data_IF_694062098001
#
_entry.id   IF_694062098001
#
_cell.length_a   1.000
_cell.length_b   1.000
_cell.length_c   1.000
_cell.angle_alpha   90.00
_cell.angle_beta   90.00
_cell.angle_gamma   90.00
#
_symmetry.space_group_name_H-M   'P 1'
#
loop_
_entity.id
_entity.type
_entity.pdbx_description
1 polymer ?
#
# COMPACT_ATOMS: atom_id res chain seq x y z
N UNK A 1 -6.98 0.93 -6.19
CA UNK A 1 -5.54 1.23 -5.76
C UNK A 1 -4.70 0.13 -6.15
N UNK A 2 -5.17 -0.92 -5.62
CA UNK A 2 -4.13 -1.98 -5.79
C UNK A 2 -3.51 -2.28 -6.73
N UNK A 3 -4.21 -2.08 -8.05
CA UNK A 3 -3.70 -1.92 -9.59
C UNK A 3 -3.00 -0.77 -9.64
N UNK A 4 -3.41 0.40 -9.36
CA UNK A 4 -2.42 1.18 -9.90
C UNK A 4 -0.92 1.20 -9.20
N UNK A 5 -1.04 1.11 -7.88
CA UNK A 5 -0.08 0.18 -7.34
C UNK A 5 0.76 -0.90 -7.92
N UNK A 6 0.55 -1.53 -8.16
CA UNK A 6 1.13 -2.73 -9.24
C UNK A 6 1.94 -1.71 -10.24
N UNK A 7 0.66 -1.50 -11.35
CA UNK A 7 1.30 -0.69 -12.33
C UNK A 7 2.16 0.30 -12.38
N UNK A 8 2.62 1.29 -11.15
CA UNK A 8 3.11 1.81 -10.59
C UNK A 8 4.99 1.32 -10.69
N UNK A 9 4.65 0.54 -9.77
CA UNK A 9 5.83 -1.00 -9.45
C UNK A 9 6.45 -0.71 -10.96
N UNK A 10 5.86 -1.54 -11.66
CA UNK A 10 6.11 -2.33 -13.28
C UNK A 10 6.49 -1.24 -13.62
N UNK A 11 6.08 -0.11 -14.46
CA UNK A 11 6.52 0.82 -14.97
C UNK A 11 7.90 1.12 -14.24
N UNK A 12 8.17 2.05 -13.14
CA UNK A 12 9.45 2.07 -12.77
C UNK A 12 10.27 1.19 -12.82
N UNK A 13 10.11 -0.42 -12.91
CA UNK A 13 11.12 -1.42 -12.15
C UNK A 13 12.57 -1.43 -12.52
N UNK A 14 12.39 -1.19 -13.64
CA UNK A 14 14.11 -1.47 -14.37
C UNK A 14 14.38 -0.32 -13.98
N UNK A 15 14.34 1.02 -13.73
CA UNK A 15 14.83 2.32 -12.86
C UNK A 15 15.00 2.17 -11.62
N UNK A 16 14.61 1.37 -11.11
CA UNK A 16 14.47 1.60 -9.62
C UNK A 16 16.31 1.23 -8.99
N UNK A 17 16.71 1.79 -8.11
CA UNK A 17 18.22 1.36 -7.58
C UNK A 17 17.90 0.15 -6.79
N UNK A 18 19.14 -0.88 -6.42
CA UNK A 18 18.58 -1.86 -5.63
C UNK A 18 18.26 -1.93 -4.36
N UNK A 19 18.56 -0.80 -3.61
CA UNK A 19 17.75 -0.26 -2.14
C UNK A 19 17.19 1.35 -2.56
N UNK A 20 15.77 1.41 -1.77
CA UNK A 20 15.07 2.35 -1.93
C UNK A 20 14.39 2.83 -0.87
N UNK A 21 14.08 3.99 -0.30
CA UNK A 21 13.79 4.47 0.97
C UNK A 21 12.13 3.43 1.04
N UNK A 22 12.03 3.24 2.02
CA UNK A 22 10.55 2.27 2.28
C UNK A 22 10.00 2.50 4.10
N UNK A 23 11.38 2.93 4.74
CA UNK A 23 10.73 3.00 6.07
C UNK A 23 11.14 4.54 6.71
N UNK A 24 9.96 5.52 6.18
CA UNK A 24 9.60 6.66 6.46
C UNK A 24 9.83 6.85 7.73
N UNK A 25 9.31 6.32 9.00
CA UNK A 25 9.55 6.50 10.39
C UNK A 25 10.41 6.01 11.07
N UNK A 26 11.85 5.67 10.25
CA UNK A 26 13.24 5.37 10.75
C UNK A 26 13.98 7.00 10.85
N UNK A 27 14.97 7.11 11.23
CA UNK A 27 15.85 8.30 11.25
C UNK A 27 16.62 8.63 9.63
N UNK A 28 16.79 9.63 9.16
CA UNK A 28 17.08 9.99 8.17
C UNK A 28 18.57 8.62 8.17
N UNK A 29 19.15 8.54 6.79
CA UNK A 29 20.57 7.92 6.21
C UNK A 29 19.91 6.31 5.90
N UNK A 30 20.77 5.64 6.26
CA UNK A 30 20.53 3.72 5.77
C UNK A 30 19.70 3.07 6.18
N UNK A 31 19.10 3.48 7.63
CA UNK A 31 17.90 2.52 8.35
C UNK A 31 16.32 3.23 7.56
N UNK A 32 16.15 3.96 6.56
CA UNK A 32 15.50 4.15 5.71
C UNK A 32 15.39 3.07 4.79
N UNK A 33 16.38 2.53 4.23
CA UNK A 33 16.62 1.80 3.06
C UNK A 33 16.23 0.52 3.17
N UNK A 34 15.53 -0.24 1.68
CA UNK A 34 15.17 -1.76 1.82
C UNK A 34 15.62 -2.00 0.58
N UNK A 35 15.87 -3.32 0.83
CA UNK A 35 16.09 -3.84 -0.89
C UNK A 35 14.31 -3.78 -1.52
N UNK A 36 14.52 -3.27 -3.03
CA UNK A 36 13.39 -2.97 -4.03
C UNK A 36 12.35 -4.12 -4.05
N UNK A 37 12.92 -4.78 -3.67
CA UNK A 37 11.74 -6.03 -3.44
C UNK A 37 10.41 -5.95 -2.84
N UNK A 38 10.78 -5.45 -1.62
CA UNK A 38 9.89 -4.86 -0.42
C UNK A 38 9.26 -4.08 -0.60
N UNK A 39 8.97 -3.25 -2.15
CA UNK A 39 7.84 -2.29 -2.38
C UNK A 39 6.69 -3.22 -2.58
N UNK A 40 6.94 -4.53 -3.06
CA UNK A 40 5.79 -5.49 -2.99
C UNK A 40 5.18 -5.56 -1.85
N UNK A 41 5.34 -5.19 -0.92
CA UNK A 41 4.40 -4.88 0.73
C UNK A 41 3.56 -4.08 0.54
N UNK A 42 3.91 -3.31 -0.36
CA UNK A 42 2.98 -1.95 -0.14
C UNK A 42 1.33 -2.67 -0.64
N UNK A 43 1.21 -3.12 -2.41
CA UNK A 43 0.18 -4.00 -3.07
C UNK A 43 -0.23 -4.90 -1.88
N UNK A 44 0.64 -5.88 -1.45
CA UNK A 44 0.25 -6.85 -0.79
C UNK A 44 -0.71 -6.46 0.85
N UNK A 45 -0.02 -5.76 1.34
CA UNK A 45 -0.69 -4.97 2.59
C UNK A 45 -2.27 -4.11 1.66
N UNK A 46 -2.65 -3.50 0.95
CA UNK A 46 -3.54 -2.91 0.44
C UNK A 46 -4.53 -4.30 0.15
N UNK A 47 -3.89 -5.62 -0.74
CA UNK A 47 -4.68 -6.46 -1.00
C UNK A 47 -5.46 -7.15 0.16
N UNK A 48 -4.67 -7.39 1.08
CA UNK A 48 -4.92 -8.21 2.35
C UNK A 48 -5.56 -7.28 2.97
N UNK A 49 -5.48 -5.95 3.45
CA UNK A 49 -6.81 -5.36 3.84
C UNK A 49 -8.17 -5.38 3.43
N UNK A 50 -7.84 -5.48 1.81
CA UNK A 50 -9.34 -5.76 1.45
C UNK A 50 -10.05 -7.02 1.02
N UNK A 51 -9.33 -7.60 1.71
CA UNK A 51 -9.22 -9.51 1.46
C UNK A 51 -9.90 -9.42 3.42
N UNK A 52 -9.51 -9.00 4.30
CA UNK A 52 -9.89 -8.84 5.36
C UNK A 52 -11.11 -8.59 5.69
N UNK A 53 -11.22 -6.69 5.09
CA UNK A 53 -12.92 -5.79 5.03
C UNK A 53 -13.64 -6.97 4.49
N UNK A 54 -13.41 -7.56 3.22
CA UNK A 54 -14.62 -8.59 2.36
C UNK A 54 -15.06 -9.72 3.00
N UNK A 55 -14.03 -10.26 4.11
CA UNK A 55 -14.18 -11.71 4.87
C UNK A 55 -14.90 -11.29 6.06
N UNK A 56 -14.38 -9.77 6.61
CA UNK A 56 -15.95 -9.48 7.85
C UNK A 56 -17.16 -8.97 7.47
N UNK A 57 -16.97 -8.26 6.26
CA UNK A 57 -18.33 -7.32 5.83
C UNK A 57 -19.63 -8.69 5.55
N UNK A 58 -18.38 -9.97 4.96
CA UNK A 58 -19.41 -11.12 4.76
C UNK A 58 -20.22 -11.80 5.79
N UNK A 59 -19.22 -11.91 7.09
CA UNK A 59 -19.75 -12.50 8.66
C UNK A 59 -20.93 -11.68 8.98
N UNK A 60 -20.44 -9.70 8.75
CA UNK A 60 -21.42 -9.29 9.64
C UNK A 60 -22.75 -8.44 8.78
N UNK A 61 -22.84 -8.46 7.75
CA UNK A 61 -23.63 -8.05 6.76
C UNK A 61 -24.66 -8.49 7.09
N UNK A 62 -24.57 -9.31 7.81
CA UNK A 62 -26.52 -9.63 7.73
C UNK A 62 -26.72 -9.26 9.04
N UNK A 63 -26.22 -8.67 10.04
CA UNK A 63 -26.16 -7.87 11.21
C UNK A 63 -26.91 -5.94 10.82
N UNK A 64 -25.89 -5.60 10.55
CA UNK A 64 -26.36 -4.42 9.99
C UNK A 64 -26.04 -3.90 8.73
N UNK A 65 -26.18 -2.76 7.69
CA UNK A 65 -25.75 -2.85 6.30
C UNK A 65 -24.57 -1.61 6.75
N UNK A 66 -24.29 -0.77 7.66
CA UNK A 66 -23.67 -0.03 7.73
C UNK A 66 -22.02 -0.82 8.09
N UNK A 67 -21.89 -1.77 8.36
CA UNK A 67 -20.51 -1.88 8.83
C UNK A 67 -19.79 -2.34 7.52
N UNK A 68 -20.32 -3.09 6.57
CA UNK A 68 -19.96 -3.41 5.13
C UNK A 68 -19.29 -1.49 4.40
N UNK A 69 -20.38 -0.57 4.75
CA UNK A 69 -19.98 0.72 4.22
C UNK A 69 -18.52 0.94 5.28
N UNK A 70 -19.00 1.06 6.57
CA UNK A 70 -17.67 1.32 7.23
C UNK A 70 -16.61 0.45 7.01
N UNK A 71 -16.52 -0.53 6.54
CA UNK A 71 -15.36 -1.03 6.51
C UNK A 71 -14.88 -0.96 4.85
N UNK A 72 -15.83 -0.86 4.13
CA UNK A 72 -15.41 0.11 2.48
C UNK A 72 -14.38 1.35 2.69
N UNK A 73 -14.74 2.09 3.11
CA UNK A 73 -14.72 3.41 3.34
C UNK A 73 -13.00 3.00 4.12
N UNK A 74 -13.02 2.33 5.20
CA UNK A 74 -11.95 2.39 5.84
C UNK A 74 -10.62 1.14 4.93
N UNK A 75 -11.27 0.66 3.81
CA UNK A 75 -10.19 0.14 3.02
C UNK A 75 -9.72 0.95 2.09
N UNK A 76 -10.46 1.85 1.99
CA UNK A 76 -10.16 3.19 0.60
C UNK A 76 -9.31 4.26 1.29
N UNK A 77 -8.72 4.54 2.54
CA UNK A 77 -8.58 5.10 3.07
C UNK A 77 -6.88 4.19 3.41
N UNK A 78 -6.93 3.03 3.76
CA UNK A 78 -5.77 2.86 4.23
C UNK A 78 -5.20 2.33 2.13
N UNK A 79 -5.97 2.18 1.40
CA UNK A 79 -5.42 1.71 0.40
C UNK A 79 -4.78 3.24 -0.41
N UNK A 80 -5.52 4.85 0.14
CA UNK A 80 -4.60 6.03 -0.14
C UNK A 80 -3.32 6.52 0.43
N UNK A 81 -3.38 6.12 1.60
CA UNK A 81 -2.32 6.07 2.63
C UNK A 81 -1.10 5.45 1.59
N UNK A 82 -1.52 4.12 1.56
CA UNK A 82 0.01 2.97 1.10
C UNK A 82 -0.25 3.73 -0.32
N UNK A 83 -0.96 3.91 -1.42
CA UNK A 83 -0.77 4.92 -2.32
C UNK A 83 0.19 6.18 -2.45
N UNK A 84 -0.14 6.50 -1.73
CA UNK A 84 0.80 8.41 -1.49
C UNK A 84 2.02 7.58 -0.77
N UNK A 85 2.19 6.72 0.10
CA UNK A 85 3.46 6.39 0.52
C UNK A 85 4.51 5.92 -0.76
N UNK A 86 3.68 4.96 -1.58
CA UNK A 86 4.84 4.60 -2.94
C UNK A 86 4.83 5.66 -3.85
N UNK A 87 4.33 6.62 -3.75
CA UNK A 87 4.34 7.52 -4.73
C UNK A 87 5.38 8.55 -3.98
N UNK A 88 5.66 9.13 -2.75
CA UNK A 88 6.45 9.38 -1.72
C UNK A 88 7.97 8.37 -2.41
N UNK A 89 8.46 6.80 -2.06
CA UNK A 89 9.24 6.67 -2.59
C UNK A 89 9.41 7.02 -4.28
N UNK A 90 8.65 6.89 -4.67
CA UNK A 90 8.57 7.25 -6.92
C UNK A 90 9.36 8.54 -6.53
N UNK A 91 8.79 9.75 -5.90
CA UNK A 91 9.45 10.58 -6.06
C UNK A 91 10.22 11.30 -5.66
N UNK A 92 10.93 10.44 -4.53
CA UNK A 92 12.19 10.88 -3.66
C UNK A 92 13.35 9.78 -4.69
N UNK A 93 13.42 9.73 -5.92
CA UNK A 93 14.02 9.12 -6.62
C UNK A 93 14.47 9.08 -7.96
N UNK A 94 13.28 9.85 -8.40
CA UNK A 94 13.15 10.62 -9.77
C UNK A 94 13.08 11.95 -9.81
N UNK A 95 12.44 12.90 -8.81
CA UNK A 95 12.29 13.78 -8.99
C UNK A 95 12.67 14.83 -7.94
#
# INVERSE_FOLDING_TARGET
MVVVMIGGIILVWGKLPNVVPLWFAEPWGEARLANKLWLWLIPATGLGTVGVNVLLAKVTGKMALIIPRVLAVAAGVVSLTLLLGLYGVIQSLFI
#
